data_IF_076909825916
#
_entry.id   IF_076909825916
#
_cell.length_a   1.000
_cell.length_b   1.000
_cell.length_c   1.000
_cell.angle_alpha   90.00
_cell.angle_beta   90.00
_cell.angle_gamma   90.00
#
_symmetry.space_group_name_H-M   'P 1'
#
loop_
_entity.id
_entity.type
_entity.pdbx_description
1 polymer ?
#
# COMPACT_ATOMS: atom_id res chain seq x y z
N UNK A 1 53.15 7.54 -59.75
CA UNK A 1 52.43 8.66 -59.20
C UNK A 1 51.50 8.28 -58.17
N UNK A 2 52.48 8.75 -56.71
CA UNK A 2 51.73 8.25 -55.47
C UNK A 2 50.72 9.52 -55.12
N UNK A 3 49.44 9.38 -54.45
CA UNK A 3 48.64 9.69 -54.11
C UNK A 3 48.27 9.79 -53.12
N UNK A 4 48.79 10.40 -51.62
CA UNK A 4 48.70 10.36 -50.22
C UNK A 4 47.41 11.25 -50.09
N UNK A 5 46.03 10.67 -49.83
CA UNK A 5 45.10 11.90 -49.05
C UNK A 5 44.82 10.88 -47.54
N UNK A 6 45.04 12.12 -46.65
CA UNK A 6 44.76 12.02 -45.26
C UNK A 6 43.44 11.40 -45.21
N UNK A 7 43.48 10.60 -44.08
CA UNK A 7 42.27 10.28 -43.34
C UNK A 7 42.70 10.57 -41.69
N UNK A 8 42.68 11.83 -40.97
CA UNK A 8 42.44 11.99 -39.78
C UNK A 8 41.00 11.48 -39.20
N UNK A 9 41.24 10.59 -38.38
CA UNK A 9 40.00 10.44 -37.54
C UNK A 9 39.58 11.07 -36.60
N UNK A 10 38.27 11.66 -36.98
CA UNK A 10 37.60 12.53 -36.36
C UNK A 10 36.67 11.57 -34.99
N UNK A 11 37.41 11.89 -33.46
CA UNK A 11 37.12 11.62 -32.24
C UNK A 11 35.60 12.06 -32.07
N UNK A 12 34.16 11.36 -31.76
CA UNK A 12 33.08 11.85 -31.13
C UNK A 12 33.55 12.47 -30.04
N UNK A 13 32.83 13.78 -29.65
CA UNK A 13 32.77 14.49 -29.21
C UNK A 13 31.88 14.10 -27.64
N UNK A 14 32.72 14.06 -26.74
CA UNK A 14 31.71 13.34 -25.38
C UNK A 14 30.40 14.49 -25.51
N UNK A 15 29.36 13.37 -25.33
CA UNK A 15 27.48 13.86 -25.01
C UNK A 15 27.71 14.43 -23.96
N UNK A 16 26.66 15.48 -23.75
CA UNK A 16 26.55 16.25 -22.16
C UNK A 16 26.29 15.28 -21.54
N UNK A 17 26.41 15.05 -20.49
CA UNK A 17 26.44 14.46 -19.05
C UNK A 17 24.90 15.38 -19.14
N UNK A 18 23.83 14.84 -19.36
CA UNK A 18 22.58 14.88 -18.76
C UNK A 18 22.79 15.45 -16.98
N UNK A 19 22.94 16.38 -16.40
CA UNK A 19 23.04 16.92 -14.86
C UNK A 19 21.71 16.16 -14.28
N UNK A 20 21.67 15.66 -13.07
CA UNK A 20 20.53 14.74 -12.88
C UNK A 20 19.51 16.01 -12.04
N UNK A 21 18.45 16.32 -12.83
CA UNK A 21 17.55 16.81 -12.38
C UNK A 21 16.56 16.59 -11.32
N UNK A 22 16.19 17.97 -10.52
CA UNK A 22 15.77 17.74 -9.12
C UNK A 22 14.00 16.90 -9.42
N UNK A 23 13.54 16.30 -10.79
CA UNK A 23 12.71 15.47 -11.08
C UNK A 23 13.24 13.95 -10.80
N UNK A 24 14.18 13.55 -10.91
CA UNK A 24 15.14 12.55 -10.80
C UNK A 24 15.21 11.77 -9.04
N UNK A 25 14.75 12.46 -8.44
CA UNK A 25 14.29 11.94 -7.12
C UNK A 25 13.03 11.24 -6.80
N UNK A 26 12.16 11.02 -7.97
CA UNK A 26 12.00 9.60 -7.94
C UNK A 26 11.79 8.06 -8.22
N UNK A 27 12.67 7.84 -7.39
CA UNK A 27 13.24 6.68 -7.22
C UNK A 27 12.57 5.64 -8.13
N UNK A 28 12.46 4.75 -9.40
CA UNK A 28 11.85 4.09 -10.06
C UNK A 28 11.46 2.86 -9.05
N UNK A 29 12.09 2.36 -7.88
CA UNK A 29 12.07 1.42 -6.98
C UNK A 29 11.16 1.84 -6.18
N UNK A 30 10.44 2.73 -6.06
CA UNK A 30 9.45 3.36 -5.51
C UNK A 30 8.06 3.11 -6.14
N UNK A 31 8.00 2.64 -7.46
CA UNK A 31 7.14 2.60 -8.31
C UNK A 31 7.19 1.49 -8.65
N UNK A 32 7.02 0.75 -7.93
CA UNK A 32 7.19 -1.23 -8.35
C UNK A 32 5.26 -0.92 -6.72
N UNK A 33 4.40 -0.64 -8.06
CA UNK A 33 3.09 -1.28 -7.63
C UNK A 33 2.39 -2.21 -6.36
N UNK A 34 2.35 -2.28 -5.69
CA UNK A 34 2.06 -2.99 -4.62
C UNK A 34 0.81 -3.12 -4.51
N UNK A 35 1.00 -4.66 -5.24
CA UNK A 35 -0.30 -5.25 -5.66
C UNK A 35 -1.15 -5.46 -4.07
N UNK A 36 -2.39 -4.71 -4.40
CA UNK A 36 -3.10 -4.79 -2.81
C UNK A 36 -3.62 -6.13 -2.04
N UNK A 37 -2.68 -6.51 -0.67
CA UNK A 37 -2.86 -7.54 0.09
C UNK A 37 -4.76 -7.72 -0.34
N UNK A 38 -5.32 -8.81 0.15
CA UNK A 38 -6.68 -9.39 0.37
C UNK A 38 -7.09 -9.67 1.40
N UNK A 39 -7.53 -8.98 1.94
CA UNK A 39 -8.30 -9.72 3.77
C UNK A 39 -9.31 -9.90 3.47
N UNK A 40 -9.64 -11.41 4.27
CA UNK A 40 -11.06 -11.69 4.49
C UNK A 40 -11.45 -11.69 5.96
N UNK A 41 -12.85 -11.01 6.34
CA UNK A 41 -13.57 -11.21 6.93
C UNK A 41 -14.11 -12.13 7.54
N UNK A 42 -14.15 -12.75 8.71
CA UNK A 42 -14.58 -13.72 9.60
C UNK A 42 -15.85 -13.74 9.53
N UNK A 43 -16.59 -12.72 9.99
CA UNK A 43 -18.08 -12.48 10.18
C UNK A 43 -18.78 -12.79 9.13
N UNK A 44 -18.78 -11.87 7.72
CA UNK A 44 -19.69 -11.94 6.89
C UNK A 44 -18.71 -12.64 5.47
N UNK A 45 -17.78 -12.78 6.04
CA UNK A 45 -17.38 -13.78 4.84
C UNK A 45 -16.86 -12.67 3.51
N UNK A 46 -16.89 -11.30 3.29
CA UNK A 46 -16.27 -10.65 2.57
C UNK A 46 -15.21 -10.66 2.49
N UNK A 47 -14.60 -10.24 1.14
CA UNK A 47 -13.00 -9.40 0.92
C UNK A 47 -13.32 -8.04 1.24
N UNK A 48 -11.83 -8.04 1.47
CA UNK A 48 -11.98 -6.42 1.09
C UNK A 48 -10.17 -6.49 1.45
N UNK A 49 -9.45 -4.81 0.43
CA UNK A 49 -8.60 -4.53 0.15
C UNK A 49 -7.83 -4.85 1.68
N UNK A 50 -6.48 -4.69 1.67
CA UNK A 50 -5.82 -4.38 2.94
C UNK A 50 -4.53 -3.49 2.64
N UNK A 51 -4.90 -2.82 1.74
CA UNK A 51 -3.99 -1.65 1.57
C UNK A 51 -3.33 -0.86 1.78
N UNK A 52 -4.10 -0.37 2.66
CA UNK A 52 -4.03 0.69 3.63
C UNK A 52 -5.31 0.33 5.10
N UNK A 53 -4.86 0.71 6.25
CA UNK A 53 -5.05 0.95 7.65
C UNK A 53 -6.84 0.88 7.65
N UNK A 54 -7.26 2.08 6.67
CA UNK A 54 -8.11 2.88 5.91
C UNK A 54 -9.58 2.00 5.51
N UNK A 55 -9.18 0.73 5.07
CA UNK A 55 -9.25 -0.30 4.18
C UNK A 55 -10.37 -0.91 5.62
N UNK A 56 -9.32 -1.28 6.54
CA UNK A 56 -10.25 -2.10 7.55
C UNK A 56 -10.96 -1.58 8.55
N UNK A 57 -11.46 -0.22 8.52
CA UNK A 57 -12.08 1.01 9.09
C UNK A 57 -13.48 0.42 8.26
N UNK A 58 -12.82 0.75 6.83
CA UNK A 58 -13.92 0.95 6.25
C UNK A 58 -15.18 0.11 5.68
N UNK A 59 -14.27 -0.97 6.04
CA UNK A 59 -15.05 -2.82 5.84
C UNK A 59 -16.13 -2.67 6.90
N UNK A 60 -15.29 -2.40 8.01
CA UNK A 60 -16.41 -2.58 9.39
C UNK A 60 -17.21 -1.51 9.89
N UNK A 61 -17.29 -0.33 9.19
CA UNK A 61 -18.04 0.64 9.17
C UNK A 61 -19.62 0.67 8.02
N UNK A 62 -19.23 -0.24 6.92
CA UNK A 62 -19.80 -0.60 6.17
C UNK A 62 -21.05 -1.27 5.82
N UNK A 63 -21.06 -2.15 6.71
CA UNK A 63 -21.86 -2.99 7.07
C UNK A 63 -21.96 -4.12 8.32
N UNK A 64 -23.01 -4.36 9.40
CA UNK A 64 -23.30 -4.81 10.14
C UNK A 64 -22.10 -6.54 10.19
N UNK A 65 -21.37 -6.39 11.89
CA UNK A 65 -20.94 -7.78 11.57
C UNK A 65 -21.07 -8.85 12.96
N UNK A 66 -20.95 -9.49 12.96
CA UNK A 66 -20.99 -10.44 14.53
C UNK A 66 -19.09 -9.99 15.05
N UNK A 67 -19.73 -9.73 16.62
CA UNK A 67 -18.37 -9.91 17.10
C UNK A 67 -17.67 -10.67 17.40
N UNK A 68 -16.49 -10.98 17.75
CA UNK A 68 -16.13 -11.99 18.60
C UNK A 68 -15.95 -11.94 19.68
N UNK A 69 -15.01 -11.12 20.24
CA UNK A 69 -15.22 -10.36 21.42
C UNK A 69 -14.73 -9.28 22.05
N UNK A 70 -14.63 -8.99 23.30
CA UNK A 70 -15.09 -7.26 23.87
C UNK A 70 -13.69 -6.99 24.03
N UNK A 71 -13.06 -5.46 23.66
CA UNK A 71 -11.76 -4.63 24.03
C UNK A 71 -12.08 -4.77 25.53
N UNK A 72 -10.71 -5.70 25.73
CA UNK A 72 -10.18 -4.69 27.67
C UNK A 72 -9.81 -3.42 28.29
N UNK A 73 -10.17 -2.71 27.20
CA UNK A 73 -10.20 -1.08 27.81
C UNK A 73 -11.37 -0.45 27.78
N UNK A 74 -12.58 -0.91 26.80
CA UNK A 74 -13.94 0.07 26.84
C UNK A 74 -14.93 -0.83 26.66
N UNK A 75 -14.28 -2.42 26.68
CA UNK A 75 -15.75 -2.90 26.64
C UNK A 75 -16.18 -3.29 25.19
N UNK A 76 -15.89 -2.41 24.26
CA UNK A 76 -16.69 -2.61 22.93
C UNK A 76 -16.50 -3.55 22.28
N UNK A 77 -17.28 -3.88 20.96
CA UNK A 77 -17.16 -5.17 20.34
C UNK A 77 -15.89 -5.07 19.33
N UNK A 78 -15.56 -5.98 19.51
CA UNK A 78 -14.04 -6.91 18.24
C UNK A 78 -14.24 -7.24 17.74
N UNK A 79 -13.73 -7.02 16.37
CA UNK A 79 -13.68 -8.01 15.37
C UNK A 79 -12.39 -8.74 14.44
N UNK A 80 -12.72 -10.01 14.13
CA UNK A 80 -11.57 -10.41 13.52
C UNK A 80 -11.31 -10.57 11.67
N UNK A 81 -10.57 -10.88 11.25
CA UNK A 81 -10.20 -10.91 9.53
C UNK A 81 -9.33 -11.74 9.56
N UNK A 82 -8.97 -12.37 8.24
CA UNK A 82 -7.56 -13.24 7.93
C UNK A 82 -6.95 -12.03 7.25
N UNK A 83 -6.03 -11.78 7.32
CA UNK A 83 -5.00 -10.98 6.13
C UNK A 83 -4.40 -11.76 5.17
N UNK A 84 -3.81 -10.65 4.22
CA UNK A 84 -3.40 -11.83 2.89
C UNK A 84 -2.29 -12.35 2.90
N UNK A 85 -1.68 -12.31 4.25
CA UNK A 85 -0.72 -13.60 4.24
C UNK A 85 -1.33 -14.69 5.33
N UNK A 86 -2.57 -14.69 5.36
CA UNK A 86 -3.06 -16.40 6.24
C UNK A 86 -3.12 -16.04 7.82
N UNK A 87 -2.97 -14.85 8.17
CA UNK A 87 -2.81 -14.75 9.71
C UNK A 87 -3.78 -13.83 9.89
N UNK A 88 -4.44 -14.31 11.55
CA UNK A 88 -5.59 -13.96 12.03
C UNK A 88 -5.10 -12.62 12.60
N UNK A 89 -6.14 -11.55 12.42
CA UNK A 89 -5.89 -10.23 12.69
C UNK A 89 -7.29 -9.44 13.72
N UNK A 90 -7.14 -8.68 14.51
CA UNK A 90 -8.26 -8.00 14.83
C UNK A 90 -8.26 -6.52 14.83
N UNK A 91 -9.94 -6.19 14.73
CA UNK A 91 -9.87 -5.01 14.35
C UNK A 91 -10.85 -4.37 15.27
N UNK A 92 -10.60 -3.20 16.07
CA UNK A 92 -11.64 -2.59 16.94
C UNK A 92 -11.29 -0.97 17.12
N UNK A 93 -12.09 -0.39 17.12
CA UNK A 93 -11.94 1.18 16.89
C UNK A 93 -12.28 1.38 18.90
N UNK A 94 -12.17 2.00 19.73
CA UNK A 94 -12.06 2.30 21.39
C UNK A 94 -12.67 3.92 21.00
N UNK A 95 -12.19 4.43 19.94
CA UNK A 95 -12.49 5.90 20.23
C UNK A 95 -14.11 5.92 19.65
N UNK A 96 -14.70 5.26 18.79
CA UNK A 96 -16.26 5.24 18.66
C UNK A 96 -16.84 4.30 19.01
N UNK A 97 -16.27 3.30 19.96
CA UNK A 97 -16.94 2.23 21.19
C UNK A 97 -17.29 3.63 22.33
N UNK A 98 -16.53 4.01 22.77
CA UNK A 98 -16.84 5.03 24.04
C UNK A 98 -17.55 5.79 23.76
N UNK A 99 -17.54 6.33 22.81
CA UNK A 99 -18.92 7.80 22.26
C UNK A 99 -20.03 6.83 21.33
N UNK A 100 -20.50 5.98 21.42
CA UNK A 100 -21.30 5.36 20.86
C UNK A 100 -22.36 5.40 19.83
N UNK A 101 -20.69 5.45 18.99
CA UNK A 101 -20.66 6.13 17.52
C UNK A 101 -20.68 4.96 16.90
N UNK A 102 -21.16 3.89 17.22
CA UNK A 102 -21.07 2.54 16.25
C UNK A 102 -22.18 2.11 16.36
N UNK A 103 -22.83 2.52 14.95
CA UNK A 103 -24.87 2.46 14.69
C UNK A 103 -24.86 1.21 15.37
N UNK A 104 -26.29 1.31 16.29
CA UNK A 104 -26.88 -0.03 16.59
C UNK A 104 -27.82 -0.57 15.65
#
# INVERSE_FOLDING_TARGET
>A
MNNERRLLAQRPLPQPQDDPSEHDAVNNRFIEKKVPDVAHCLACRSQFSESLPGDVIQHYMSRRHEPCCRCLYCDGPMYRYRDGKGSVRFYHDCHRSKRMLDSA
#
